data_IF_456236467917
#
_entry.id   IF_456236467917
#
_cell.length_a   1.000
_cell.length_b   1.000
_cell.length_c   1.000
_cell.angle_alpha   90.00
_cell.angle_beta   90.00
_cell.angle_gamma   90.00
#
_symmetry.space_group_name_H-M   'P 1'
#
loop_
_entity.id
_entity.type
_entity.pdbx_description
1 polymer ?
#
# COMPACT_ATOMS: atom_id res chain seq x y z
N UNK A 1 -0.03 -21.01 -2.91
CA UNK A 1 1.47 -21.46 -3.20
C UNK A 1 1.78 -20.92 -4.99
N UNK A 2 1.39 -21.43 -5.98
CA UNK A 2 1.67 -21.25 -7.25
C UNK A 2 1.42 -19.64 -7.57
N UNK A 3 0.71 -19.02 -6.87
CA UNK A 3 0.46 -17.89 -7.00
C UNK A 3 2.06 -16.52 -6.87
N UNK A 4 2.11 -17.21 -5.66
CA UNK A 4 3.77 -16.12 -4.71
C UNK A 4 5.16 -16.66 -5.78
N UNK A 5 4.56 -17.74 -6.26
CA UNK A 5 6.17 -18.38 -7.18
C UNK A 5 5.69 -17.81 -8.43
N UNK A 6 4.61 -17.27 -8.96
CA UNK A 6 4.31 -16.37 -10.54
C UNK A 6 4.73 -15.20 -10.11
N UNK A 7 4.37 -14.42 -9.07
CA UNK A 7 4.91 -13.26 -8.41
C UNK A 7 6.46 -13.06 -8.73
N UNK A 8 6.74 -14.44 -7.95
CA UNK A 8 8.43 -14.04 -7.79
C UNK A 8 9.34 -14.42 -9.33
N UNK A 9 8.72 -14.87 -10.19
CA UNK A 9 8.94 -14.49 -11.68
C UNK A 9 9.69 -13.23 -12.03
N UNK A 10 8.53 -11.91 -11.46
CA UNK A 10 8.79 -10.31 -11.66
C UNK A 10 10.13 -9.58 -10.57
N UNK A 11 10.30 -10.80 -9.67
CA UNK A 11 11.42 -9.95 -8.80
C UNK A 11 12.60 -9.80 -9.57
N UNK A 12 13.03 -8.36 -9.85
CA UNK A 12 14.74 -7.85 -10.08
C UNK A 12 15.45 -8.66 -9.77
N UNK A 13 16.71 -8.45 -10.72
CA UNK A 13 17.75 -9.02 -9.58
C UNK A 13 18.63 -7.93 -8.62
N UNK A 14 18.26 -7.01 -7.92
CA UNK A 14 18.44 -6.34 -7.52
C UNK A 14 17.40 -6.45 -6.19
N UNK A 15 16.79 -7.44 -6.00
CA UNK A 15 15.81 -7.95 -5.64
C UNK A 15 14.16 -6.85 -5.08
N UNK A 16 13.76 -6.13 -6.16
CA UNK A 16 13.12 -5.19 -6.10
C UNK A 16 11.56 -6.26 -6.60
N UNK A 17 10.65 -6.35 -5.71
CA UNK A 17 8.89 -6.83 -6.12
C UNK A 17 8.38 -5.74 -7.12
N UNK A 18 8.23 -5.89 -8.18
CA UNK A 18 7.54 -4.80 -9.44
C UNK A 18 6.00 -4.70 -8.56
N UNK A 19 4.78 -3.83 -8.51
CA UNK A 19 3.80 -4.00 -8.05
C UNK A 19 2.96 -4.59 -9.15
N UNK A 20 3.40 -4.56 -10.38
CA UNK A 20 2.68 -5.42 -11.83
C UNK A 20 3.53 -6.14 -12.49
N UNK A 21 2.85 -7.53 -12.59
CA UNK A 21 3.82 -8.17 -13.96
C UNK A 21 2.83 -8.24 -14.84
N UNK A 22 3.24 -7.71 -16.20
CA UNK A 22 2.50 -7.81 -17.50
C UNK A 22 2.20 -8.90 -18.06
N UNK A 23 0.86 -9.52 -18.92
CA UNK A 23 0.74 -10.57 -19.70
C UNK A 23 1.05 -10.02 -20.88
N UNK A 24 1.63 -11.26 -21.53
CA UNK A 24 2.43 -11.32 -22.54
C UNK A 24 1.27 -10.61 -23.85
N UNK A 25 -0.28 -10.45 -23.63
CA UNK A 25 -1.07 -10.22 -24.50
C UNK A 25 -1.38 -9.30 -25.14
N UNK A 26 -1.65 -8.86 -26.60
CA UNK A 26 -1.53 -7.85 -26.99
C UNK A 26 -1.88 -6.07 -26.42
N UNK A 27 -3.23 -6.58 -25.64
CA UNK A 27 -3.44 -5.37 -25.23
C UNK A 27 -2.92 -4.40 -24.19
N UNK A 28 -1.87 -4.88 -23.31
CA UNK A 28 -0.92 -4.70 -22.17
C UNK A 28 0.39 -3.71 -23.16
N UNK A 29 0.92 -4.14 -24.84
CA UNK A 29 1.85 -3.63 -25.21
C UNK A 29 1.82 -1.96 -24.90
N UNK A 30 0.96 -1.09 -24.74
CA UNK A 30 0.74 0.14 -24.22
C UNK A 30 1.11 0.33 -22.63
N UNK A 31 1.10 -0.16 -21.79
CA UNK A 31 1.09 -0.32 -20.68
C UNK A 31 2.99 -0.54 -20.23
N UNK A 32 3.61 -2.06 -21.29
CA UNK A 32 4.86 -1.93 -21.26
C UNK A 32 5.03 -1.54 -21.78
N UNK A 33 4.92 -0.33 -22.58
CA UNK A 33 5.79 0.40 -22.83
C UNK A 33 5.76 1.91 -22.23
N UNK A 34 4.71 1.79 -21.65
CA UNK A 34 4.98 3.08 -20.74
C UNK A 34 5.65 2.96 -19.88
N UNK A 35 5.82 1.86 -19.14
CA UNK A 35 6.52 1.59 -18.01
C UNK A 35 8.13 1.55 -18.54
N UNK A 36 7.87 0.33 -19.63
CA UNK A 36 9.58 0.00 -20.22
C UNK A 36 10.64 -0.19 -18.77
N UNK A 37 10.15 -1.04 -18.02
CA UNK A 37 11.24 -1.40 -16.88
C UNK A 37 12.31 -2.08 -17.19
N UNK A 38 12.87 -2.13 -18.71
CA UNK A 38 13.59 -2.89 -19.54
C UNK A 38 14.86 -1.87 -19.55
N UNK A 39 14.55 -0.55 -19.53
CA UNK A 39 15.74 0.36 -18.92
C UNK A 39 16.58 0.65 -17.89
N UNK A 40 15.96 -0.33 -16.73
CA UNK A 40 16.48 -0.86 -15.81
C UNK A 40 17.71 -2.08 -15.76
N UNK A 41 18.63 -1.87 -15.85
CA UNK A 41 19.63 -2.97 -15.55
C UNK A 41 19.06 -4.83 -14.96
N UNK A 42 18.63 -4.17 -13.72
CA UNK A 42 17.80 -5.10 -12.93
C UNK A 42 16.51 -5.60 -13.09
N UNK A 43 16.22 -5.44 -14.45
CA UNK A 43 14.31 -5.38 -14.81
C UNK A 43 14.64 -7.20 -15.12
N UNK A 44 14.18 -7.76 -14.87
CA UNK A 44 13.77 -9.26 -15.26
C UNK A 44 13.70 -9.66 -17.11
N UNK A 45 14.45 -10.49 -17.77
CA UNK A 45 14.38 -10.49 -18.97
C UNK A 45 13.44 -11.02 -19.41
N UNK A 46 12.88 -11.99 -18.93
CA UNK A 46 11.70 -13.18 -19.46
C UNK A 46 10.23 -12.67 -19.41
N UNK A 47 9.96 -11.51 -18.40
CA UNK A 47 8.60 -11.16 -18.11
C UNK A 47 8.71 -9.50 -18.11
N UNK A 48 7.67 -8.82 -18.63
CA UNK A 48 7.34 -7.10 -18.45
C UNK A 48 7.06 -6.86 -16.84
N UNK A 49 7.29 -6.41 -16.47
CA UNK A 49 7.17 -5.71 -14.83
C UNK A 49 6.74 -3.60 -15.08
N UNK A 50 6.61 -3.64 -13.84
CA UNK A 50 6.15 -2.00 -13.84
C UNK A 50 7.21 -1.98 -13.20
N UNK A 51 8.23 -0.42 -12.87
CA UNK A 51 9.43 -0.07 -12.29
C UNK A 51 9.24 0.52 -11.17
N UNK A 52 8.49 0.30 -10.10
CA UNK A 52 7.65 1.01 -9.00
C UNK A 52 7.26 -0.42 -8.60
N UNK A 53 7.35 -0.39 -6.54
CA UNK A 53 7.40 -1.55 -5.96
C UNK A 53 5.19 -1.24 -5.02
N UNK A 54 5.09 -2.62 -4.37
CA UNK A 54 4.07 -1.86 -3.35
C UNK A 54 4.17 -2.49 -1.76
N UNK A 55 3.37 -2.59 -1.28
CA UNK A 55 3.73 -2.75 0.36
C UNK A 55 4.31 -3.77 0.97
N UNK A 56 4.73 -4.47 1.61
CA UNK A 56 5.56 -5.58 1.38
C UNK A 56 4.69 -7.09 1.83
N UNK A 57 3.81 -7.25 1.72
CA UNK A 57 2.86 -8.47 1.82
C UNK A 57 3.32 -9.83 1.60
N UNK A 58 4.33 -9.88 0.82
CA UNK A 58 4.56 -11.39 0.09
C UNK A 58 4.95 -12.01 1.94
N UNK A 59 5.30 -11.63 2.46
CA UNK A 59 6.29 -12.30 4.09
C UNK A 59 4.60 -12.94 4.57
N UNK A 60 3.93 -11.91 4.92
CA UNK A 60 2.71 -12.11 5.60
C UNK A 60 1.61 -13.41 4.62
N UNK A 61 1.99 -13.24 3.48
CA UNK A 61 1.15 -14.77 2.81
C UNK A 61 1.55 -15.70 2.55
N UNK A 62 3.09 -15.64 2.78
CA UNK A 62 4.06 -16.80 2.85
C UNK A 62 3.49 -17.47 4.09
N UNK A 63 3.40 -16.87 5.05
CA UNK A 63 3.25 -17.20 6.98
C UNK A 63 1.60 -17.75 7.07
N UNK A 64 0.98 -16.91 6.16
CA UNK A 64 -0.73 -17.23 6.42
C UNK A 64 -0.65 -18.61 5.47
N UNK A 65 0.04 -19.47 4.08
CA UNK A 65 -0.13 -20.42 3.63
C UNK A 65 0.46 -20.87 4.40
N UNK A 66 2.18 -21.13 5.34
CA UNK A 66 2.77 -21.71 5.94
C UNK A 66 1.68 -22.46 7.17
N UNK A 67 1.00 -21.90 7.60
CA UNK A 67 0.10 -21.75 8.76
C UNK A 67 -0.93 -23.12 8.32
N UNK A 68 -1.26 -22.89 7.68
CA UNK A 68 -1.90 -23.79 6.83
C UNK A 68 -1.45 -25.32 6.46
N UNK A 69 -0.49 -25.56 6.26
CA UNK A 69 0.51 -26.76 6.45
C UNK A 69 1.12 -27.34 7.39
N UNK A 70 1.48 -28.67 7.37
CA UNK A 70 1.97 -29.30 8.17
C UNK A 70 2.99 -29.33 8.49
N UNK A 71 3.63 -29.29 9.97
CA UNK A 71 5.40 -28.55 10.27
C UNK A 71 6.22 -29.15 9.28
N UNK A 72 6.67 -30.44 8.34
CA UNK A 72 7.49 -30.53 7.60
C UNK A 72 7.26 -29.86 6.00
N UNK A 73 6.21 -29.67 5.92
CA UNK A 73 5.38 -29.20 4.51
C UNK A 73 6.01 -27.54 4.43
N UNK A 74 5.52 -26.95 6.02
CA UNK A 74 5.79 -25.68 6.14
C UNK A 74 7.30 -25.48 6.14
N UNK A 75 7.76 -25.74 6.99
CA UNK A 75 9.46 -25.92 6.72
C UNK A 75 9.92 -25.33 5.12
N UNK A 76 10.05 -27.01 4.60
CA UNK A 76 9.93 -26.71 3.24
C UNK A 76 9.37 -25.47 2.20
N UNK A 77 8.41 -25.17 2.65
CA UNK A 77 7.82 -23.84 2.17
C UNK A 77 8.38 -22.75 2.76
N UNK A 78 8.93 -22.60 3.84
CA UNK A 78 9.65 -21.52 4.50
C UNK A 78 10.71 -21.21 3.64
N UNK A 79 11.76 -22.42 3.92
CA UNK A 79 13.17 -22.69 3.32
C UNK A 79 12.79 -22.21 1.27
N UNK A 80 11.90 -22.59 0.61
CA UNK A 80 11.78 -22.19 -0.83
C UNK A 80 11.65 -20.55 -1.06
N UNK A 81 10.65 -19.90 -0.36
CA UNK A 81 10.21 -18.54 -0.28
C UNK A 81 11.19 -17.70 0.68
N UNK A 82 12.39 -18.24 1.31
CA UNK A 82 13.26 -17.44 1.60
C UNK A 82 14.07 -16.59 1.39
N UNK A 83 14.79 -16.91 0.43
CA UNK A 83 15.88 -16.34 -0.20
C UNK A 83 15.67 -14.96 -1.06
N UNK A 84 13.91 -15.18 -1.91
CA UNK A 84 13.44 -14.24 -2.26
C UNK A 84 12.86 -13.20 -0.98
N UNK A 85 12.88 -13.51 -0.37
CA UNK A 85 12.04 -12.99 1.06
C UNK A 85 13.36 -11.68 1.81
N UNK A 86 14.28 -12.50 1.96
CA UNK A 86 15.30 -11.44 2.58
C UNK A 86 16.07 -10.53 1.28
N UNK A 87 16.31 -11.06 0.14
CA UNK A 87 16.50 -10.30 -1.03
C UNK A 87 15.41 -9.06 -1.16
N UNK A 88 13.99 -9.14 -1.13
CA UNK A 88 13.52 -7.70 -1.24
C UNK A 88 13.54 -7.11 0.11
N UNK A 89 13.35 -7.63 1.05
CA UNK A 89 13.43 -6.74 2.39
C UNK A 89 15.18 -5.64 2.12
N UNK A 90 15.83 -6.62 1.83
CA UNK A 90 17.60 -5.73 1.85
C UNK A 90 17.10 -4.82 0.49
N UNK A 91 16.53 -4.90 -0.55
CA UNK A 91 16.04 -4.31 -1.23
C UNK A 91 15.35 -3.15 -0.90
N UNK A 92 14.39 -3.13 -0.72
CA UNK A 92 13.71 -1.95 0.43
C UNK A 92 14.46 -1.18 0.88
N UNK A 93 15.51 -1.64 2.20
CA UNK A 93 16.22 -1.15 2.82
C UNK A 93 17.59 -0.44 2.07
N UNK A 94 18.14 -0.73 1.64
CA UNK A 94 19.04 0.16 0.45
C UNK A 94 18.74 1.34 -0.67
N UNK A 95 17.42 0.71 -0.76
CA UNK A 95 17.09 1.50 -2.27
C UNK A 95 16.26 2.23 -2.19
N UNK A 96 14.93 2.01 -0.87
CA UNK A 96 14.57 3.37 -0.25
C UNK A 96 14.52 4.19 1.25
N UNK A 97 15.84 3.54 1.48
CA UNK A 97 16.48 4.34 2.93
C UNK A 97 17.86 4.72 2.67
N UNK A 98 17.96 5.20 1.47
CA UNK A 98 19.63 5.45 1.23
C UNK A 98 20.38 6.24 1.97
N UNK A 99 19.58 7.27 3.03
CA UNK A 99 20.31 7.77 4.06
C UNK A 99 20.08 7.19 5.49
N UNK A 100 19.85 5.98 5.66
CA UNK A 100 19.70 4.91 6.74
C UNK A 100 19.14 5.68 7.83
N UNK A 101 17.71 6.67 7.33
CA UNK A 101 16.98 7.07 8.48
C UNK A 101 15.85 6.03 9.20
N UNK A 102 15.69 5.06 8.58
CA UNK A 102 14.74 4.07 9.39
C UNK A 102 13.56 3.75 8.78
N UNK A 103 12.88 4.71 7.58
CA UNK A 103 11.97 4.53 7.42
C UNK A 103 12.08 4.16 5.83
N UNK A 104 11.60 3.71 5.08
CA UNK A 104 11.51 2.94 3.77
C UNK A 104 10.70 4.53 3.09
N UNK A 105 11.20 4.94 2.06
CA UNK A 105 10.73 6.11 1.16
C UNK A 105 9.75 5.38 0.21
N UNK A 106 8.82 6.26 -0.26
CA UNK A 106 8.46 6.12 -1.25
C UNK A 106 8.32 7.25 -2.74
N UNK A 107 8.75 7.02 -3.60
CA UNK A 107 8.71 7.63 -4.80
C UNK A 107 7.67 7.82 -5.55
N UNK A 108 6.29 7.16 -5.62
CA UNK A 108 5.09 7.47 -6.12
C UNK A 108 4.25 7.03 -5.15
N UNK A 109 2.96 7.88 -5.58
CA UNK A 109 1.71 7.06 -4.80
C UNK A 109 1.34 5.81 -4.81
N UNK A 110 1.38 5.24 -5.74
CA UNK A 110 0.71 3.83 -6.12
C UNK A 110 1.76 2.55 -5.49
N UNK A 111 2.74 3.23 -5.04
CA UNK A 111 3.62 2.23 -3.80
C UNK A 111 3.17 2.01 -2.61
N UNK A 112 2.36 2.91 -2.43
CA UNK A 112 1.71 2.77 -0.95
C UNK A 112 0.29 2.15 -0.98
N UNK A 113 -0.16 2.23 -2.32
CA UNK A 113 -1.63 1.12 -3.02
C UNK A 113 -2.41 2.24 -2.35
N UNK A 114 -2.80 3.30 -2.01
CA UNK A 114 -3.66 4.08 -1.98
C UNK A 114 -3.80 5.14 -2.94
N UNK A 115 -3.68 4.95 -4.00
CA UNK A 115 -3.27 5.83 -4.73
C UNK A 115 -3.31 7.33 -5.52
N UNK A 116 -4.94 7.77 -4.91
CA UNK A 116 -5.06 9.16 -4.96
C UNK A 116 -5.53 9.22 -3.02
N UNK A 117 -4.92 8.90 -2.38
CA UNK A 117 -4.89 9.28 -0.52
C UNK A 117 -4.43 10.26 -0.10
N UNK A 118 -5.26 11.81 0.56
CA UNK A 118 -4.60 12.85 0.33
C UNK A 118 -3.84 13.25 1.17
N UNK A 119 -2.87 12.41 2.00
CA UNK A 119 -0.89 12.70 1.97
C UNK A 119 -0.66 13.20 0.86
N UNK A 120 -0.79 11.87 -0.55
CA UNK A 120 0.00 12.29 -1.59
C UNK A 120 -0.54 13.75 -2.55
N UNK A 121 -1.63 13.65 -2.56
CA UNK A 121 -2.28 14.44 -3.53
C UNK A 121 -2.41 15.78 -2.94
N UNK A 122 -2.36 16.00 -0.86
CA UNK A 122 -2.31 17.17 -0.88
C UNK A 122 -0.70 17.37 -1.44
N UNK A 123 0.33 16.74 -1.23
CA UNK A 123 1.99 16.79 -1.43
C UNK A 123 1.82 17.04 -3.13
N UNK A 124 1.03 16.63 -3.77
CA UNK A 124 1.13 16.95 -4.90
C UNK A 124 0.64 18.03 -5.41
N UNK A 125 -0.43 18.61 -5.00
CA UNK A 125 -0.69 20.25 -5.25
C UNK A 125 -0.23 20.72 -4.66
N UNK A 126 0.72 20.78 -3.50
CA UNK A 126 1.48 22.04 -3.40
C UNK A 126 2.95 22.18 -3.76
N UNK A 127 3.28 21.48 -4.71
CA UNK A 127 4.70 20.97 -5.10
C UNK A 127 4.63 21.59 -6.55
N UNK A 128 3.83 21.93 -7.01
CA UNK A 128 3.50 22.49 -8.41
C UNK A 128 3.78 21.41 -9.73
N UNK A 129 2.61 20.78 -10.10
CA UNK A 129 3.26 20.22 -11.34
C UNK A 129 3.75 21.10 -12.89
N UNK A 130 4.39 20.42 -13.73
CA UNK A 130 5.07 20.78 -15.05
C UNK A 130 4.06 21.66 -15.27
N UNK A 131 4.45 22.85 -16.22
CA UNK A 131 4.12 24.09 -16.21
C UNK A 131 2.86 23.62 -17.14
N UNK A 132 3.15 22.66 -18.35
CA UNK A 132 2.32 22.26 -19.18
C UNK A 132 0.94 21.07 -19.02
N UNK A 133 1.01 20.83 -17.66
CA UNK A 133 -0.37 19.95 -16.95
C UNK A 133 -1.00 21.47 -15.81
N UNK A 134 -0.36 22.32 -15.50
CA UNK A 134 -1.29 23.52 -14.80
C UNK A 134 -1.59 24.45 -16.03
N UNK A 135 -0.94 24.29 -17.18
CA UNK A 135 -1.78 24.74 -18.50
C UNK A 135 -2.99 24.16 -18.57
N UNK A 136 -2.90 23.19 -18.78
CA UNK A 136 -4.16 22.03 -19.28
C UNK A 136 -5.36 21.97 -18.38
N UNK A 137 -4.75 22.46 -17.15
CA UNK A 137 -5.73 22.17 -15.96
C UNK A 137 -6.82 24.05 -15.71
N UNK A 138 -5.86 24.59 -15.83
CA UNK A 138 -5.97 26.30 -15.93
C UNK A 138 -7.21 26.60 -17.35
N UNK A 139 -6.72 26.14 -18.38
CA UNK A 139 -7.73 26.11 -19.78
C UNK A 139 -9.16 24.85 -20.10
N UNK A 140 -9.19 24.35 -18.97
CA UNK A 140 -9.95 22.79 -18.61
C UNK A 140 -9.99 21.83 -19.80
N UNK A 141 -8.83 21.88 -20.84
CA UNK A 141 -8.29 20.86 -21.83
C UNK A 141 -7.89 19.75 -21.85
N UNK A 142 -7.95 19.06 -19.93
CA UNK A 142 -7.58 18.12 -19.62
C UNK A 142 -8.80 17.07 -19.81
N UNK A 143 -9.96 17.64 -20.21
CA UNK A 143 -11.35 16.95 -20.53
C UNK A 143 -10.61 16.00 -21.85
N UNK A 144 -9.77 16.05 -22.70
CA UNK A 144 -9.50 15.60 -23.55
C UNK A 144 -8.71 14.42 -23.42
N UNK A 145 -7.78 14.36 -22.14
CA UNK A 145 -7.23 13.36 -21.99
C UNK A 145 -8.36 12.33 -20.86
N UNK A 146 -9.38 12.76 -20.70
CA UNK A 146 -10.28 11.74 -20.44
C UNK A 146 -11.04 10.65 -21.25
N UNK A 147 -11.41 11.22 -22.49
CA UNK A 147 -11.44 10.34 -23.83
C UNK A 147 -10.46 9.43 -24.26
N UNK A 148 -9.34 9.35 -24.05
CA UNK A 148 -8.32 7.93 -23.71
C UNK A 148 -7.91 7.12 -22.66
N UNK A 149 -8.88 7.44 -21.63
CA UNK A 149 -8.84 6.62 -19.98
C UNK A 149 -9.20 5.42 -20.20
N UNK A 150 -8.59 4.20 -20.02
CA UNK A 150 -9.19 3.05 -19.80
C UNK A 150 -9.62 2.82 -18.37
N UNK A 151 -9.22 3.67 -17.57
CA UNK A 151 -9.76 2.83 -16.01
C UNK A 151 -11.48 3.29 -15.85
N UNK A 152 -11.60 4.34 -16.75
CA UNK A 152 -12.93 5.27 -17.02
C UNK A 152 -13.80 4.25 -18.10
N UNK A 153 -13.72 3.39 -18.37
CA UNK A 153 -14.43 2.73 -19.64
C UNK A 153 -15.06 1.50 -18.97
N UNK A 154 -15.00 0.64 -17.67
CA UNK A 154 -15.41 -0.17 -17.06
C UNK A 154 -15.45 0.55 -15.26
N UNK A 155 -15.18 1.89 -14.92
CA UNK A 155 -15.52 2.14 -13.76
C UNK A 155 -16.51 3.47 -14.12
N UNK A 156 -17.10 4.04 -13.27
CA UNK A 156 -17.20 5.67 -13.29
C UNK A 156 -16.59 6.61 -13.30
N UNK A 157 -16.55 7.68 -13.91
CA UNK A 157 -15.30 8.47 -13.88
C UNK A 157 -14.93 9.28 -12.46
N UNK A 158 -16.58 9.77 -11.62
CA UNK A 158 -16.76 10.31 -10.68
C UNK A 158 -16.51 9.24 -9.27
N UNK A 159 -15.82 7.59 -9.40
CA UNK A 159 -15.69 7.43 -8.24
C UNK A 159 -14.03 6.85 -8.46
N UNK A 160 -13.28 7.50 -9.27
CA UNK A 160 -11.86 7.38 -9.94
C UNK A 160 -11.11 8.60 -9.95
N UNK A 161 -9.47 8.95 -9.94
CA UNK A 161 -8.98 9.75 -10.06
C UNK A 161 -9.62 10.97 -10.91
N UNK A 162 -9.06 12.62 -10.60
CA UNK A 162 -9.45 13.77 -11.43
C UNK A 162 -8.49 13.17 -12.56
N UNK A 163 -8.68 14.11 -13.79
CA UNK A 163 -7.37 14.13 -14.62
C UNK A 163 -6.24 14.18 -14.78
N UNK A 164 -6.50 15.82 -13.80
CA UNK A 164 -5.06 16.18 -13.40
C UNK A 164 -4.37 15.54 -12.25
N UNK A 165 -4.90 14.84 -11.89
CA UNK A 165 -4.13 13.63 -10.79
C UNK A 165 -3.76 12.46 -12.03
N UNK A 166 -4.43 12.05 -12.70
CA UNK A 166 -3.44 11.29 -13.83
C UNK A 166 -2.66 11.63 -14.27
N UNK A 167 -2.54 13.04 -14.60
CA UNK A 167 -1.39 13.38 -15.57
C UNK A 167 -0.42 13.60 -14.39
N UNK A 168 -0.49 14.36 -13.68
CA UNK A 168 0.46 14.14 -12.05
C UNK A 168 1.29 12.85 -12.47
N UNK A 169 0.64 11.82 -11.80
CA UNK A 169 0.89 10.29 -12.26
C UNK A 169 1.68 9.96 -12.97
N UNK A 170 1.23 9.89 -14.18
CA UNK A 170 1.92 9.60 -15.74
C UNK A 170 3.01 10.58 -15.91
N UNK A 171 2.97 11.90 -15.44
CA UNK A 171 4.56 12.64 -15.45
C UNK A 171 5.88 11.67 -14.63
N UNK A 172 4.93 11.70 -13.87
CA UNK A 172 5.88 10.97 -12.67
C UNK A 172 6.56 9.59 -13.03
N UNK A 173 6.01 8.67 -13.53
CA UNK A 173 6.18 7.61 -13.85
C UNK A 173 7.07 7.52 -15.29
N UNK A 174 7.00 9.08 -16.12
CA UNK A 174 7.92 9.12 -17.21
C UNK A 174 9.21 9.28 -17.00
N UNK A 175 9.29 10.16 -15.53
CA UNK A 175 10.40 10.75 -14.71
C UNK A 175 10.88 9.36 -14.43
N UNK A 176 10.59 8.80 -13.57
CA UNK A 176 11.78 7.64 -13.41
C UNK A 176 12.15 6.82 -14.19
N UNK A 177 11.44 6.64 -15.64
CA UNK A 177 11.66 5.75 -16.55
C UNK A 177 12.91 6.89 -16.81
N UNK A 178 13.05 7.95 -17.25
CA UNK A 178 14.01 8.38 -17.70
C UNK A 178 15.55 8.70 -17.24
N UNK A 179 15.09 8.58 -16.07
CA UNK A 179 16.28 7.90 -14.62
C UNK A 179 16.64 6.60 -14.80
N UNK A 180 16.12 5.79 -15.28
CA UNK A 180 16.59 4.32 -15.51
C UNK A 180 15.88 3.44 -14.15
N UNK A 181 15.06 4.00 -13.12
CA UNK A 181 14.63 3.96 -12.12
C UNK A 181 15.85 3.35 -10.91
N UNK A 182 17.29 4.31 -10.93
CA UNK A 182 18.00 4.41 -10.33
C UNK A 182 17.52 5.64 -9.42
N UNK A 183 17.66 4.79 -8.01
CA UNK A 183 16.73 5.89 -6.83
C UNK A 183 17.89 6.98 -6.98
N UNK A 184 19.15 7.03 -6.67
CA UNK A 184 20.03 8.27 -6.75
C UNK A 184 19.90 9.53 -7.75
N UNK A 185 19.75 8.51 -8.91
CA UNK A 185 19.15 9.86 -9.68
C UNK A 185 17.75 10.25 -9.89
N UNK A 186 17.30 9.47 -9.10
CA UNK A 186 15.63 9.87 -8.92
C UNK A 186 15.17 10.71 -7.90
N UNK A 187 16.31 10.82 -6.26
CA UNK A 187 16.56 11.73 -5.60
C UNK A 187 16.90 13.12 -5.62
N UNK A 188 18.52 12.74 -6.37
CA UNK A 188 19.24 14.27 -6.65
C UNK A 188 18.37 15.18 -7.44
N UNK A 189 17.18 14.83 -7.68
CA UNK A 189 16.05 16.19 -7.86
C UNK A 189 14.76 15.55 -7.79
N UNK A 190 14.15 15.20 -6.03
CA UNK A 190 13.44 14.65 -6.07
C UNK A 190 11.86 15.86 -5.89
N UNK A 191 10.76 15.40 -6.81
CA UNK A 191 9.82 16.14 -6.98
C UNK A 191 9.03 15.36 -5.91
N UNK A 192 9.04 14.39 -5.61
CA UNK A 192 8.16 13.79 -4.42
C UNK A 192 8.28 12.37 -3.89
N UNK A 193 8.64 12.14 -2.79
CA UNK A 193 9.23 11.17 -1.97
C UNK A 193 8.55 11.67 0.11
N UNK A 194 7.96 10.63 -0.04
CA UNK A 194 7.41 10.30 1.37
C UNK A 194 7.73 8.58 2.52
N UNK A 195 8.04 9.18 3.39
CA UNK A 195 8.11 7.99 4.31
C UNK A 195 6.74 7.87 4.99
N UNK A 196 6.16 7.03 3.91
CA UNK A 196 4.88 6.42 4.08
C UNK A 196 4.08 5.38 4.70
N UNK A 197 3.09 5.80 6.44
CA UNK A 197 2.71 5.36 7.11
C UNK A 197 2.23 3.75 6.82
N UNK A 198 1.42 3.61 5.49
CA UNK A 198 1.19 2.15 5.40
C UNK A 198 1.90 1.34 4.96
N UNK A 199 2.66 1.85 4.08
CA UNK A 199 3.94 0.97 3.88
C UNK A 199 4.88 0.47 4.99
N UNK A 200 5.46 1.58 6.04
CA UNK A 200 6.16 1.30 6.93
C UNK A 200 6.04 0.53 7.97
N UNK A 201 4.09 0.26 8.08
CA UNK A 201 3.03 -0.17 9.26
C UNK A 201 3.57 -1.93 8.54
N UNK A 202 3.06 -1.92 7.28
CA UNK A 202 3.34 -3.32 6.82
C UNK A 202 4.78 -4.11 6.65
N UNK A 203 5.48 -3.01 6.36
CA UNK A 203 7.48 -3.48 6.23
C UNK A 203 7.37 -4.04 8.24
N UNK A 204 7.19 -3.23 8.77
CA UNK A 204 7.46 -3.40 10.29
C UNK A 204 6.85 -5.16 10.46
N UNK A 205 5.69 -5.11 10.17
CA UNK A 205 4.97 -6.69 9.94
C UNK A 205 5.77 -7.86 9.46
N UNK A 206 5.89 -7.50 8.15
CA UNK A 206 6.75 -8.48 7.49
C UNK A 206 7.82 -8.49 7.85
N UNK A 207 8.58 -7.55 8.95
CA UNK A 207 10.15 -8.25 9.04
C UNK A 207 10.14 -9.07 10.33
N UNK A 208 9.02 -9.04 11.17
CA UNK A 208 9.05 -9.99 12.38
C UNK A 208 8.16 -11.28 11.51
N UNK A 209 7.62 -11.27 10.56
CA UNK A 209 7.35 -12.82 9.95
C UNK A 209 8.95 -13.15 9.32
N UNK A 210 9.56 -12.38 8.71
CA UNK A 210 11.05 -12.98 8.22
C UNK A 210 12.00 -13.37 9.83
N UNK A 211 11.34 -12.98 11.00
CA UNK A 211 12.36 -13.47 11.95
C UNK A 211 11.63 -14.88 12.46
N UNK A 212 10.00 -14.95 12.36
CA UNK A 212 9.74 -16.12 12.54
C UNK A 212 9.57 -17.36 11.48
N UNK A 213 9.97 -17.06 10.21
CA UNK A 213 10.26 -18.13 8.94
C UNK A 213 11.60 -18.30 9.22
N UNK A 214 12.59 -17.34 9.73
CA UNK A 214 14.32 -17.65 9.72
C UNK A 214 14.57 -18.74 11.16
N UNK A 215 13.28 -18.73 12.27
CA UNK A 215 13.41 -19.57 13.63
C UNK A 215 12.89 -21.19 13.24
N UNK A 216 11.55 -21.03 12.04
CA UNK A 216 11.25 -22.62 11.63
C UNK A 216 12.24 -23.18 11.04
N UNK A 217 12.57 -22.39 10.17
CA UNK A 217 13.75 -23.21 9.03
C UNK A 217 15.08 -23.22 9.89
N UNK A 218 15.66 -22.47 10.80
CA UNK A 218 16.82 -22.31 11.51
C UNK A 218 17.70 -21.98 10.81
N UNK A 219 17.49 -20.81 9.97
CA UNK A 219 18.59 -19.68 9.57
C UNK A 219 18.76 -18.70 10.24
N UNK A 220 19.70 -17.54 10.29
CA UNK A 220 19.94 -16.38 10.93
C UNK A 220 19.72 -15.51 9.84
N UNK A 221 18.98 -14.11 10.10
CA UNK A 221 18.46 -13.57 9.70
C UNK A 221 20.04 -12.21 9.28
N UNK A 222 20.76 -11.89 8.22
CA UNK A 222 22.08 -11.08 8.20
C UNK A 222 21.61 -9.84 9.46
N UNK A 223 22.91 -9.76 10.18
CA UNK A 223 22.92 -8.98 11.35
C UNK A 223 22.85 -7.22 10.74
N UNK A 224 23.11 -6.96 9.59
CA UNK A 224 23.17 -5.57 9.02
C UNK A 224 21.41 -5.22 8.62
N UNK A 225 20.91 -6.34 7.87
CA UNK A 225 19.18 -6.34 7.77
C UNK A 225 18.53 -6.05 9.69
N UNK A 226 18.76 -6.81 10.16
CA UNK A 226 18.16 -6.71 12.08
C UNK A 226 18.42 -5.74 12.23
N UNK A 227 19.63 -5.01 12.73
CA UNK A 227 19.96 -3.42 12.37
C UNK A 227 18.98 -2.58 12.31
N UNK A 228 18.73 -2.71 10.68
CA UNK A 228 17.56 -1.67 10.02
C UNK A 228 16.55 -2.10 10.22
N UNK A 229 15.67 -2.64 10.85
CA UNK A 229 14.38 -3.23 11.31
C UNK A 229 14.28 -2.93 12.32
N UNK A 230 15.40 -3.18 13.10
CA UNK A 230 15.07 -2.69 14.68
C UNK A 230 15.23 -0.90 14.24
N UNK A 231 15.96 -0.17 13.71
CA UNK A 231 15.61 1.38 13.17
C UNK A 231 14.33 1.85 12.86
N UNK A 232 13.77 1.07 12.13
CA UNK A 232 12.73 0.65 11.31
C UNK A 232 11.87 1.15 12.72
N UNK A 233 11.54 0.47 13.36
CA UNK A 233 10.83 0.23 14.82
C UNK A 233 10.84 1.69 15.47
N UNK A 234 12.13 2.13 15.71
CA UNK A 234 12.69 3.36 16.35
C UNK A 234 12.11 4.52 15.88
N UNK A 235 12.78 4.41 14.64
CA UNK A 235 12.03 5.84 13.83
C UNK A 235 10.28 6.00 13.43
N UNK A 236 9.56 4.79 13.21
CA UNK A 236 8.15 4.02 13.36
C UNK A 236 7.62 5.29 14.60
N UNK A 237 8.05 5.01 15.65
CA UNK A 237 7.98 5.99 17.27
C UNK A 237 7.80 7.44 16.55
N UNK A 238 8.59 7.77 16.29
CA UNK A 238 8.32 9.24 15.86
C UNK A 238 7.08 9.84 15.12
N UNK A 239 6.82 9.40 14.13
CA UNK A 239 5.98 9.49 13.14
C UNK A 239 4.17 10.07 14.27
N UNK A 240 4.25 9.48 15.29
CA UNK A 240 3.59 10.11 16.54
C UNK A 240 3.28 11.18 16.55
N UNK A 241 2.00 11.85 16.94
CA UNK A 241 1.84 13.27 17.21
C UNK A 241 1.00 13.24 18.70
N UNK A 242 1.58 13.68 19.67
CA UNK A 242 1.03 13.50 20.99
C UNK A 242 -0.03 14.32 21.17
N UNK A 243 -0.28 15.78 20.24
CA UNK A 243 -1.04 16.37 20.25
C UNK A 243 -2.38 15.66 19.43
N UNK A 244 -2.72 15.38 18.57
CA UNK A 244 -3.76 14.87 17.95
C UNK A 244 -4.39 13.18 18.35
N UNK A 245 -2.79 12.66 19.02
CA UNK A 245 -3.22 11.21 19.41
C UNK A 245 -3.23 10.46 18.07
N UNK A 246 -2.38 10.55 17.25
CA UNK A 246 -2.56 10.00 16.26
C UNK A 246 -1.15 9.54 15.33
N UNK A 247 -0.76 9.18 13.96
CA UNK A 247 0.33 8.68 13.23
C UNK A 247 0.00 9.72 12.05
N UNK A 248 0.92 9.76 10.83
CA UNK A 248 1.31 10.57 9.96
C UNK A 248 2.57 10.10 9.31
N UNK A 249 2.63 9.92 7.79
CA UNK A 249 3.37 10.04 6.82
C UNK A 249 4.12 11.23 6.69
N UNK A 250 5.63 11.03 6.59
CA UNK A 250 6.46 12.22 7.06
C UNK A 250 7.01 13.00 5.36
N UNK A 251 7.41 13.89 5.12
CA UNK A 251 8.02 14.04 3.65
C UNK A 251 9.59 13.96 3.90
N UNK A 252 10.14 13.20 3.17
CA UNK A 252 11.40 12.88 3.45
C UNK A 252 12.18 14.20 2.94
N UNK A 253 11.97 14.90 2.60
CA UNK A 253 12.95 16.31 1.74
C UNK A 253 12.67 17.30 3.56
N UNK A 254 11.31 17.75 3.63
CA UNK A 254 11.25 18.76 5.10
C UNK A 254 11.52 18.06 6.17
N UNK A 255 11.11 16.15 6.44
CA UNK A 255 11.04 15.88 7.89
C UNK A 255 9.46 16.53 8.16
N UNK A 256 8.75 17.39 7.42
CA UNK A 256 7.65 17.79 8.05
C UNK A 256 6.59 16.49 7.85
N UNK A 257 5.57 16.33 9.00
CA UNK A 257 4.18 15.31 8.93
C UNK A 257 3.42 15.65 8.08
N UNK A 258 3.13 15.01 6.98
CA UNK A 258 1.92 15.76 6.25
C UNK A 258 0.49 15.10 7.07
N UNK A 259 0.03 15.86 7.56
CA UNK A 259 -0.99 16.37 8.04
C UNK A 259 -2.32 16.08 7.95
N UNK A 260 -2.85 14.77 7.05
CA UNK A 260 -3.66 14.21 6.36
C UNK A 260 -4.39 12.77 6.97
N UNK A 261 -4.90 13.32 8.14
CA UNK A 261 -5.46 11.87 8.39
C UNK A 261 -6.12 10.71 7.31
N UNK A 262 -5.86 9.81 7.11
CA UNK A 262 -6.39 8.44 6.29
C UNK A 262 -6.80 7.11 7.39
N UNK A 263 -6.95 5.99 6.73
CA UNK A 263 -7.08 4.50 7.22
C UNK A 263 -5.82 4.45 7.17
N UNK A 264 -4.24 4.76 6.69
CA UNK A 264 -3.12 4.67 7.19
C UNK A 264 -3.03 4.39 8.46
N UNK A 265 -3.50 5.70 9.10
CA UNK A 265 -3.44 6.27 10.90
C UNK A 265 -3.59 5.02 11.85
N UNK A 266 -4.69 4.14 11.02
CA UNK A 266 -4.44 2.99 11.60
C UNK A 266 -3.53 1.67 11.74
N UNK A 267 -3.09 1.53 10.56
CA UNK A 267 -2.28 0.59 10.17
C UNK A 267 -0.89 0.40 11.49
N UNK A 268 -1.04 1.71 12.10
CA UNK A 268 0.31 1.17 13.51
C UNK A 268 -0.21 -0.08 13.95
N UNK A 269 -1.68 -0.60 14.20
CA UNK A 269 -2.25 -1.87 14.97
C UNK A 269 -1.53 -2.99 14.30
N UNK A 270 -1.79 -2.80 13.14
CA UNK A 270 -1.43 -3.86 12.04
C UNK A 270 -0.35 -4.40 12.23
N UNK A 271 0.86 -2.95 12.11
CA UNK A 271 2.22 -3.87 12.51
C UNK A 271 2.78 -4.12 13.88
N UNK A 272 1.50 -3.69 14.67
CA UNK A 272 2.06 -4.52 16.14
C UNK A 272 3.06 -3.85 17.16
N UNK A 273 3.44 -2.93 17.03
CA UNK A 273 4.76 -2.27 17.49
C UNK A 273 4.60 -1.39 18.28
N UNK A 274 3.07 -0.59 18.13
CA UNK A 274 2.86 0.56 19.08
C UNK A 274 2.47 0.33 20.42
N UNK A 275 2.74 1.14 21.98
CA UNK A 275 2.03 0.98 22.47
C UNK A 275 0.74 0.53 22.98
N UNK A 276 0.07 -0.02 24.04
CA UNK A 276 -1.36 0.06 24.39
C UNK A 276 -2.00 0.90 24.58
N UNK A 277 -1.35 2.32 24.93
CA UNK A 277 -1.95 3.54 25.34
C UNK A 277 -2.12 4.38 23.81
N UNK A 278 -1.65 3.83 23.21
CA UNK A 278 -1.39 4.72 21.76
C UNK A 278 -2.28 3.38 21.19
N UNK A 279 -2.43 2.42 20.86
CA UNK A 279 -3.59 1.72 20.20
C UNK A 279 -4.91 1.84 20.91
N UNK A 280 -4.87 2.25 21.98
CA UNK A 280 -6.26 2.41 22.72
C UNK A 280 -6.45 4.34 21.74
N UNK A 281 -5.58 5.03 22.11
CA UNK A 281 -6.29 6.38 21.10
C UNK A 281 -6.94 6.19 19.89
N UNK A 282 -5.60 4.99 19.25
CA UNK A 282 -6.62 4.86 17.80
C UNK A 282 -7.67 3.89 17.49
N UNK A 283 -8.28 3.63 18.40
CA UNK A 283 -9.66 2.73 18.30
C UNK A 283 -10.53 3.95 18.98
N UNK A 284 -10.28 4.60 19.68
CA UNK A 284 -11.23 5.49 20.04
C UNK A 284 -11.30 6.59 18.71
N UNK A 285 -10.58 6.66 17.86
CA UNK A 285 -10.91 7.43 16.15
C UNK A 285 -11.61 6.23 15.53
N UNK A 286 -12.31 5.03 15.79
CA UNK A 286 -12.53 3.97 15.03
C UNK A 286 -13.90 4.16 15.70
N UNK A 287 -14.10 4.33 17.47
CA UNK A 287 -15.53 4.41 17.72
C UNK A 287 -16.28 5.84 17.67
N UNK A 288 -15.76 6.36 16.38
CA UNK A 288 -16.15 8.26 16.55
C UNK A 288 -16.26 7.99 15.01
N UNK A 289 -18.23 8.00 15.00
CA UNK A 289 -18.79 8.44 13.93
C UNK A 289 -18.57 9.65 12.99
N UNK A 290 -17.96 10.79 13.30
CA UNK A 290 -17.51 11.95 12.88
C UNK A 290 -15.67 11.46 12.71
N UNK A 291 -15.51 10.06 12.28
CA UNK A 291 -14.07 9.66 12.01
C UNK A 291 -14.12 8.03 11.27
N UNK A 292 -13.70 7.15 11.73
CA UNK A 292 -14.08 6.19 11.01
C UNK A 292 -14.87 5.32 11.37
N UNK A 293 -15.84 5.57 12.54
CA UNK A 293 -17.05 4.64 12.98
C UNK A 293 -18.19 4.86 12.44
N UNK A 294 -18.12 4.98 10.87
CA UNK A 294 -19.31 5.13 10.03
C UNK A 294 -19.88 3.79 9.89
N UNK A 295 -21.75 3.85 9.54
CA UNK A 295 -22.64 2.68 9.24
C UNK A 295 -21.45 1.04 8.91
N UNK A 296 -20.94 1.64 7.55
CA UNK A 296 -20.24 0.48 7.24
C UNK A 296 -18.77 0.84 7.17
N UNK A 297 -18.02 0.86 8.50
CA UNK A 297 -16.23 1.37 8.69
C UNK A 297 -15.73 0.27 8.02
N UNK A 298 -14.38 0.14 7.77
CA UNK A 298 -13.35 1.99 7.86
C UNK A 298 -13.40 2.26 6.94
N UNK A 299 -13.91 3.91 6.90
CA UNK A 299 -13.92 4.43 5.39
C UNK A 299 -12.42 5.14 5.05
N UNK A 300 -11.75 5.06 3.93
CA UNK A 300 -10.57 5.24 3.65
C UNK A 300 -9.77 6.38 4.09
N UNK A 301 -10.63 7.51 4.58
CA UNK A 301 -10.43 8.59 5.19
C UNK A 301 -11.18 8.93 6.44
N UNK A 302 -11.17 9.66 7.29
CA UNK A 302 -12.53 10.27 8.26
C UNK A 302 -13.58 10.76 7.75
N UNK A 303 -14.49 10.63 7.85
CA UNK A 303 -15.68 11.53 7.96
C UNK A 303 -15.77 12.97 8.01
N UNK A 304 -14.79 13.62 8.73
CA UNK A 304 -14.77 14.75 9.01
C UNK A 304 -13.73 15.44 8.03
N UNK A 305 -12.83 14.66 7.20
CA UNK A 305 -11.71 15.14 6.56
C UNK A 305 -12.41 15.74 5.33
N UNK A 306 -11.82 16.98 4.75
CA UNK A 306 -12.02 17.71 3.86
C UNK A 306 -12.26 16.72 2.17
N UNK A 307 -11.29 15.78 2.36
CA UNK A 307 -10.70 14.94 1.43
C UNK A 307 -12.04 14.17 1.17
N UNK A 308 -13.47 13.59 2.58
CA UNK A 308 -14.43 12.82 2.39
C UNK A 308 -15.11 13.11 1.14
N UNK A 309 -15.17 11.63 -0.23
CA UNK A 309 -15.65 11.76 -1.09
C UNK A 309 -16.01 10.12 -0.63
N UNK A 310 -17.87 9.74 -0.33
CA UNK A 310 -18.10 8.58 0.25
C UNK A 310 -17.95 7.64 -1.40
N UNK A 311 -17.97 7.74 -2.73
CA UNK A 311 -17.70 7.18 -3.56
C UNK A 311 -16.38 7.32 -4.71
N UNK A 312 -15.57 8.21 -3.76
CA UNK A 312 -14.37 8.29 -5.08
C UNK A 312 -13.18 7.30 -4.18
N UNK A 313 -12.81 6.07 -4.83
CA UNK A 313 -11.56 5.93 -4.67
C UNK A 313 -10.66 5.33 -3.34
N UNK A 314 -9.42 6.26 -2.88
CA UNK A 314 -9.15 6.49 -1.61
C UNK A 314 -9.54 7.52 -0.86
N UNK A 315 -10.29 8.17 -0.97
CA UNK A 315 -10.89 9.28 -0.76
C UNK A 315 -12.15 9.32 0.28
N UNK A 316 -12.32 8.13 0.88
CA UNK A 316 -13.74 7.66 1.09
C UNK A 316 -14.32 6.21 1.63
N UNK A 317 -14.36 5.63 0.47
CA UNK A 317 -14.95 4.26 0.24
C UNK A 317 -14.04 2.95 1.55
N UNK A 318 -14.59 2.26 1.79
CA UNK A 318 -14.30 1.19 2.51
C UNK A 318 -13.62 0.38 1.77
N UNK A 319 -12.63 -0.51 2.22
CA UNK A 319 -12.02 -0.79 1.39
C UNK A 319 -11.69 -2.69 2.29
N UNK A 320 -11.67 -3.56 1.88
CA UNK A 320 -12.01 -4.95 2.61
C UNK A 320 -10.34 -5.57 3.09
N UNK A 321 -9.73 -5.07 2.15
CA UNK A 321 -8.02 -5.12 2.26
C UNK A 321 -7.42 -4.59 3.25
N UNK A 322 -8.22 -3.46 3.43
CA UNK A 322 -7.92 -2.25 4.87
C UNK A 322 -8.50 -2.77 6.14
N UNK A 323 -9.80 -3.46 5.89
CA UNK A 323 -10.43 -3.98 7.06
C UNK A 323 -10.02 -4.81 7.67
N UNK A 324 -9.51 -5.99 6.90
CA UNK A 324 -9.00 -7.45 6.97
C UNK A 324 -7.58 -6.74 7.75
N UNK A 325 -6.36 -5.82 7.70
CA UNK A 325 -5.51 -5.33 7.99
C UNK A 325 -5.21 -4.67 9.53
N UNK A 326 -6.90 -3.61 9.40
CA UNK A 326 -6.95 -3.13 11.16
C UNK A 326 -7.58 -4.63 11.91
N UNK A 327 -8.64 -5.24 11.21
CA UNK A 327 -9.07 -6.71 11.92
C UNK A 327 -8.19 -6.94 12.93
N UNK A 328 -6.83 -7.43 11.86
CA UNK A 328 -5.68 -8.30 12.71
C UNK A 328 -5.20 -7.20 13.53
N UNK A 329 -4.90 -5.71 13.41
CA UNK A 329 -4.50 -5.32 14.22
C UNK A 329 -5.26 -5.18 15.11
N UNK A 330 -6.12 -4.76 15.28
CA UNK A 330 -7.18 -5.23 17.04
C UNK A 330 -6.89 -6.25 17.70
N UNK A 331 -6.97 -7.63 16.59
CA UNK A 331 -7.10 -8.54 17.72
C UNK A 331 -5.52 -8.62 18.41
N UNK A 332 -5.03 -8.14 18.07
CA UNK A 332 -3.22 -8.27 18.09
C UNK A 332 -3.10 -7.20 19.88
N UNK A 333 -3.71 -6.32 19.93
CA UNK A 333 -3.97 -5.52 21.37
C UNK A 333 -5.21 -5.52 21.41
N UNK A 334 -6.16 -6.97 21.84
CA UNK A 334 -7.28 -7.24 22.62
C UNK A 334 -8.69 -6.40 22.42
N UNK A 335 -8.31 -6.08 21.28
CA UNK A 335 -9.80 -5.41 20.42
C UNK A 335 -10.74 -6.09 19.98
N UNK A 336 -10.95 -7.35 20.24
CA UNK A 336 -11.96 -8.56 19.71
C UNK A 336 -13.35 -8.11 19.50
N UNK A 337 -13.66 -7.78 20.50
CA UNK A 337 -15.48 -6.91 19.81
C UNK A 337 -15.12 -5.66 18.63
N UNK A 338 -14.36 -5.20 18.85
CA UNK A 338 -14.35 -4.20 17.71
C UNK A 338 -13.86 -4.56 16.41
N UNK A 339 -12.64 -5.59 16.15
CA UNK A 339 -12.79 -6.79 15.17
C UNK A 339 -13.69 -7.81 14.63
N UNK A 340 -14.79 -8.10 15.36
CA UNK A 340 -15.82 -8.44 15.05
C UNK A 340 -16.86 -7.83 14.63
N UNK A 341 -17.18 -6.71 14.91
CA UNK A 341 -17.99 -5.50 14.58
C UNK A 341 -17.45 -5.50 12.84
N UNK A 342 -16.87 -4.95 12.88
CA UNK A 342 -16.29 -4.80 11.16
C UNK A 342 -16.03 -5.94 10.38
N UNK A 343 -15.46 -7.23 11.10
CA UNK A 343 -15.56 -8.51 10.31
C UNK A 343 -17.13 -8.55 9.44
N UNK A 344 -17.68 -8.61 11.01
CA UNK A 344 -19.75 -8.73 10.37
C UNK A 344 -20.03 -8.22 9.17
N UNK A 345 -19.68 -6.37 9.80
CA UNK A 345 -20.08 -5.60 8.67
C UNK A 345 -19.42 -5.31 7.32
N UNK A 346 -17.94 -5.99 7.15
CA UNK A 346 -17.38 -6.12 5.84
C UNK A 346 -17.94 -7.23 4.71
N UNK A 347 -18.25 -8.22 5.69
CA UNK A 347 -18.65 -9.72 5.29
C UNK A 347 -20.08 -9.42 4.46
N UNK A 348 -20.96 -8.37 5.66
CA UNK A 348 -22.41 -8.07 4.95
C UNK A 348 -22.98 -7.46 3.92
N UNK A 349 -21.44 -6.44 3.70
CA UNK A 349 -21.49 -5.60 2.03
C UNK A 349 -21.20 -6.42 0.88
N UNK A 350 -20.34 -7.78 1.32
CA UNK A 350 -19.99 -8.27 0.23
C UNK A 350 -20.72 -9.62 0.28
N UNK A 351 -21.81 -9.91 1.40
CA UNK A 351 -22.58 -11.05 0.95
C UNK A 351 -24.10 -10.44 0.15
N UNK A 352 -24.36 -8.96 0.31
CA UNK A 352 -25.29 -7.88 -0.19
C UNK A 352 -25.16 -8.03 -1.60
N UNK A 353 -23.56 -7.82 -1.94
CA UNK A 353 -23.29 -6.80 -3.05
C UNK A 353 -22.31 -7.59 -4.36
N UNK A 354 -21.85 -8.69 -3.36
CA UNK A 354 -20.53 -9.26 -4.10
C UNK A 354 -19.42 -8.98 -4.14
N UNK A 355 -18.66 -9.54 -4.63
CA UNK A 355 -17.04 -9.51 -4.88
C UNK A 355 -16.41 -8.11 -5.46
N UNK A 356 -17.14 -6.16 -4.60
CA UNK A 356 -16.46 -5.26 -5.28
C UNK A 356 -14.95 -4.73 -4.98
N UNK A 357 -14.79 -3.54 -5.40
CA UNK A 357 -13.93 -3.48 -5.16
C UNK A 357 -13.07 -2.43 -4.09
N UNK A 358 -14.32 -1.28 -4.08
CA UNK A 358 -14.52 -0.65 -2.51
C UNK A 358 -15.94 -0.32 -2.32
N UNK A 359 -16.77 -0.43 -1.43
CA UNK A 359 -18.11 -0.11 -0.86
C UNK A 359 -18.03 1.42 -0.12
N UNK A 360 -19.50 2.29 -0.06
CA UNK A 360 -19.74 2.95 0.01
C UNK A 360 -19.76 3.34 1.78
N UNK A 361 -18.74 3.77 2.40
CA UNK A 361 -19.05 3.91 4.05
C UNK A 361 -20.37 4.12 4.37
N UNK A 362 -21.01 4.95 4.32
CA UNK A 362 -22.37 4.95 4.84
C UNK A 362 -23.76 4.36 4.61
N UNK A 363 -23.44 3.53 3.43
CA UNK A 363 -24.87 2.28 2.96
C UNK A 363 -24.58 1.20 2.57
N UNK A 364 -22.97 1.12 2.25
CA UNK A 364 -22.63 -0.24 1.82
C UNK A 364 -22.83 -0.74 0.47
N UNK A 365 -23.45 0.63 -0.23
CA UNK A 365 -23.36 0.01 -1.63
C UNK A 365 -21.88 0.26 -2.56
N UNK A 366 -22.33 -0.73 -3.33
CA UNK A 366 -20.93 -1.61 -4.29
C UNK A 366 -20.56 -0.65 -5.14
N UNK A 367 -18.82 0.05 -5.24
CA UNK A 367 -18.01 0.96 -6.27
C UNK A 367 -17.12 0.09 -7.07
N UNK A 368 -16.55 0.86 -7.65
CA UNK A 368 -15.59 0.35 -8.27
C UNK A 368 -15.42 -1.15 -9.31
N UNK A 369 -14.57 -2.12 -9.51
CA UNK A 369 -14.39 -2.68 -10.21
C UNK A 369 -15.10 -4.21 -9.43
N UNK A 370 -16.39 -4.94 -10.34
CA UNK A 370 -16.77 -6.17 -10.03
C UNK A 370 -15.92 -7.15 -10.20
N UNK A 371 -16.04 -8.76 -9.46
CA UNK A 371 -15.58 -9.84 -9.03
C UNK A 371 -13.92 -9.07 -8.68
N UNK A 372 -13.89 -8.54 -7.39
CA UNK A 372 -12.52 -8.20 -7.38
C UNK A 372 -11.71 -9.13 -6.39
N UNK A 373 -10.72 -9.46 -6.80
CA UNK A 373 -9.89 -11.04 -6.49
C UNK A 373 -9.61 -10.90 -4.83
N UNK A 374 -9.07 -9.47 -4.29
CA UNK A 374 -8.60 -9.70 -2.89
C UNK A 374 -9.49 -9.50 -2.30
N UNK A 375 -11.17 -9.13 -2.42
CA UNK A 375 -12.37 -8.93 -2.01
C UNK A 375 -13.15 -10.41 -1.61
N UNK A 376 -12.80 -11.34 -2.53
CA UNK A 376 -13.25 -12.59 -2.79
C UNK A 376 -12.41 -13.51 -1.71
N UNK A 377 -10.58 -13.70 -1.67
CA UNK A 377 -10.02 -14.00 -1.19
C UNK A 377 -10.12 -13.45 0.57
N UNK A 378 -9.70 -12.44 0.84
CA UNK A 378 -10.06 -12.02 2.50
C UNK A 378 -11.53 -12.00 2.94
N UNK A 379 -12.61 -12.19 2.23
CA UNK A 379 -14.01 -12.66 2.83
C UNK A 379 -13.97 -14.31 2.84
N UNK A 380 -13.07 -14.95 2.04
CA UNK A 380 -12.78 -16.29 2.55
C UNK A 380 -12.14 -16.64 3.50
N UNK A 381 -10.93 -15.79 3.97
CA UNK A 381 -10.41 -15.63 4.96
C UNK A 381 -11.20 -15.25 6.04
N UNK A 382 -11.81 -14.31 6.29
CA UNK A 382 -12.96 -13.68 7.27
C UNK A 382 -13.52 -14.56 7.86
N UNK A 383 -14.60 -15.40 6.73
CA UNK A 383 -15.59 -16.29 6.99
C UNK A 383 -15.23 -17.82 8.02
N UNK A 384 -13.38 -18.48 7.73
CA UNK A 384 -13.21 -19.18 8.26
C UNK A 384 -12.05 -19.27 9.57
N UNK A 385 -12.29 -17.59 10.36
CA UNK A 385 -11.39 -17.82 11.56
C UNK A 385 -11.91 -18.06 12.59
#
# INVERSE_FOLDING_TARGET
>A
QNELRSLLRGQWSNGMLPHMIFSNDPDFERDRQAWRSWVSPYSPEKVSTSGITQPPMLAEAVVQIGQRLKAPERRRWYDEMWQPLVNHHRWVYQERDPHQEGLALLIHPWECGMDNTPPWMAYLQDHQLPLWINFLHTTKLETVVGLFRRDTRSVPANQRFTNYEVLGLYSDQLRLRRKGYNIDRILDHALFAIEDLTFNSILIRANRHLQDIAAVIKEDLPEDLLERMHKTEKAFDQLWDETTGQYYSRDFTTHKWLRESTIATLLPLYAGHISKERAKSLVKLIENPGQFGLDFPLPSVPQSSGWFDPNRYWQGPSWINMNWLVIEGLKRYGFDDHAQVITELSIEMVAEHGNHEYFNPQDGSPLGAENFSWTAALTIDLLNR
#
